data_IF_732728635626
#
_entry.id   IF_732728635626
#
_cell.length_a   1.000
_cell.length_b   1.000
_cell.length_c   1.000
_cell.angle_alpha   90.00
_cell.angle_beta   90.00
_cell.angle_gamma   90.00
#
_symmetry.space_group_name_H-M   'P 1'
#
loop_
_entity.id
_entity.type
_entity.pdbx_description
1 polymer ?
#
# COMPACT_ATOMS: atom_id res chain seq x y z
N UNK A 1 14.61 20.59 5.30
CA UNK A 1 14.36 21.68 4.09
C UNK A 1 13.19 20.77 3.33
N UNK A 2 12.16 21.77 2.79
CA UNK A 2 11.35 21.20 1.67
C UNK A 2 12.08 21.26 0.55
N UNK A 3 11.27 20.73 -0.69
CA UNK A 3 11.51 20.18 -1.77
C UNK A 3 11.82 21.02 -2.57
N UNK A 4 10.90 22.36 -2.83
CA UNK A 4 11.16 23.94 -3.43
C UNK A 4 12.50 24.31 -2.65
N UNK A 5 11.96 24.80 -1.42
CA UNK A 5 13.57 25.20 -1.20
C UNK A 5 14.72 24.68 -1.34
N UNK A 6 15.06 23.16 -1.51
CA UNK A 6 15.96 22.39 -2.15
C UNK A 6 16.45 22.79 -3.21
N UNK A 7 15.45 22.58 -4.28
CA UNK A 7 15.64 23.10 -5.30
C UNK A 7 16.01 24.22 -6.10
N UNK A 8 15.78 25.88 -5.00
CA UNK A 8 15.93 26.73 -5.11
C UNK A 8 17.18 26.89 -4.76
N UNK A 9 17.50 26.23 -3.96
CA UNK A 9 19.23 26.39 -3.16
C UNK A 9 20.00 26.07 -4.52
N UNK A 10 19.82 24.47 -4.57
CA UNK A 10 20.74 23.98 -6.10
C UNK A 10 20.49 24.25 -6.79
N UNK A 11 19.46 25.21 -7.69
CA UNK A 11 19.44 25.96 -8.90
C UNK A 11 20.37 27.28 -8.78
N UNK A 12 20.54 27.91 -7.72
CA UNK A 12 21.12 28.98 -7.27
C UNK A 12 22.89 28.79 -7.17
N UNK A 13 23.32 27.43 -6.95
CA UNK A 13 24.74 27.20 -6.94
C UNK A 13 24.81 26.60 -8.53
N UNK A 14 23.69 26.06 -9.45
CA UNK A 14 23.97 25.84 -10.89
C UNK A 14 24.61 26.94 -11.21
N UNK A 15 23.75 27.99 -11.35
CA UNK A 15 24.40 29.81 -12.22
C UNK A 15 26.26 29.33 -12.10
N UNK A 16 26.51 28.82 -10.73
CA UNK A 16 28.27 29.42 -10.08
C UNK A 16 28.80 27.61 -10.53
N UNK A 17 28.59 26.83 -10.28
CA UNK A 17 29.51 25.25 -10.74
C UNK A 17 28.69 24.92 -11.67
N UNK A 18 28.91 24.46 -12.59
CA UNK A 18 27.96 23.34 -13.63
C UNK A 18 28.81 22.25 -14.17
N UNK A 19 29.91 22.03 -13.68
CA UNK A 19 30.47 20.66 -14.50
C UNK A 19 31.44 19.91 -12.94
N UNK A 20 30.81 19.65 -11.85
CA UNK A 20 31.14 18.91 -11.23
C UNK A 20 30.00 17.62 -11.07
N UNK A 21 30.64 16.46 -10.60
CA UNK A 21 29.85 15.05 -10.86
C UNK A 21 28.55 15.11 -10.11
N UNK A 22 29.27 15.04 -8.51
CA UNK A 22 28.05 15.21 -7.54
C UNK A 22 26.89 16.91 -7.77
N UNK A 23 27.46 17.57 -8.19
CA UNK A 23 26.40 18.95 -8.73
C UNK A 23 25.35 18.31 -9.49
N UNK A 24 25.75 17.68 -10.12
CA UNK A 24 24.82 17.50 -12.00
C UNK A 24 23.54 15.84 -10.93
N UNK A 25 24.08 15.45 -9.93
CA UNK A 25 23.81 13.88 -9.31
C UNK A 25 22.38 14.75 -8.60
N UNK A 26 22.70 15.86 -7.94
CA UNK A 26 21.97 16.58 -6.70
C UNK A 26 21.42 17.27 -7.21
N UNK A 27 21.27 18.18 -7.98
CA UNK A 27 20.81 18.82 -9.37
C UNK A 27 19.31 17.96 -10.19
N UNK A 28 20.03 16.74 -10.93
CA UNK A 28 18.78 16.42 -11.85
C UNK A 28 18.21 15.61 -10.48
N UNK A 29 18.53 15.10 -9.37
CA UNK A 29 17.42 14.56 -7.99
C UNK A 29 16.39 15.94 -7.55
N UNK A 30 17.04 17.18 -7.82
CA UNK A 30 16.20 18.44 -7.39
C UNK A 30 15.45 18.52 -8.45
N UNK A 31 15.19 18.72 -9.42
CA UNK A 31 14.56 18.87 -11.13
C UNK A 31 13.61 17.45 -10.42
N UNK A 32 14.05 15.85 -10.65
CA UNK A 32 13.17 15.21 -10.49
C UNK A 32 12.00 15.77 -9.50
N UNK A 33 12.20 15.72 -7.95
CA UNK A 33 11.50 15.80 -6.97
C UNK A 33 10.42 17.08 -7.64
N UNK A 34 11.07 17.91 -8.33
CA UNK A 34 10.02 18.87 -8.31
C UNK A 34 8.75 18.58 -9.36
N UNK A 35 9.59 17.73 -10.42
CA UNK A 35 8.92 17.38 -11.36
C UNK A 35 7.62 16.60 -10.95
N UNK A 36 8.17 15.11 -10.01
CA UNK A 36 7.09 14.36 -9.51
C UNK A 36 5.95 15.27 -8.96
N UNK A 37 6.30 16.28 -8.09
CA UNK A 37 5.15 16.86 -7.36
C UNK A 37 4.07 17.74 -8.28
N UNK A 38 4.74 18.68 -8.94
CA UNK A 38 4.20 19.45 -9.80
C UNK A 38 3.53 19.12 -11.18
N UNK A 39 4.85 18.25 -11.92
CA UNK A 39 4.12 18.03 -13.70
C UNK A 39 3.86 16.83 -13.89
N UNK A 40 4.09 15.80 -13.15
CA UNK A 40 4.24 14.61 -13.51
C UNK A 40 2.47 13.97 -13.23
N UNK A 41 2.28 14.02 -15.10
CA UNK A 41 0.60 13.69 -15.40
C UNK A 41 0.25 12.62 -15.11
N UNK A 42 -0.88 12.26 -14.27
CA UNK A 42 -1.58 11.15 -13.50
C UNK A 42 -2.35 10.48 -14.29
N UNK A 43 -2.30 9.49 -14.92
CA UNK A 43 -3.41 8.98 -15.95
C UNK A 43 -4.59 8.63 -14.93
N UNK A 44 -4.07 8.06 -13.92
CA UNK A 44 -5.42 7.96 -13.04
C UNK A 44 -6.61 8.46 -12.32
N UNK A 45 -6.14 9.96 -12.19
CA UNK A 45 -6.57 10.88 -11.93
C UNK A 45 -6.92 12.06 -13.05
N UNK A 46 -6.21 12.16 -13.91
CA UNK A 46 -6.14 13.12 -15.02
C UNK A 46 -5.81 14.42 -14.58
N UNK A 47 -4.94 14.55 -13.12
CA UNK A 47 -4.41 15.77 -12.85
C UNK A 47 -2.49 16.00 -13.06
N UNK A 48 -2.01 16.71 -12.83
CA UNK A 48 -1.03 16.61 -12.57
C UNK A 48 -0.24 16.66 -11.26
N UNK A 49 0.92 15.97 -11.03
CA UNK A 49 1.47 15.88 -9.52
C UNK A 49 1.32 14.30 -9.16
N UNK A 50 2.13 13.87 -8.53
CA UNK A 50 1.87 12.05 -7.59
C UNK A 50 0.81 12.46 -6.29
N UNK A 51 0.71 11.10 -6.31
CA UNK A 51 0.16 11.45 -4.67
C UNK A 51 1.62 11.52 -3.72
N UNK A 52 1.02 12.19 -2.33
CA UNK A 52 2.19 12.77 -1.44
C UNK A 52 2.89 10.88 -1.10
N UNK A 53 2.28 10.35 -0.62
CA UNK A 53 2.15 9.10 -0.29
C UNK A 53 3.29 8.52 -1.51
N UNK A 54 3.19 8.22 -2.80
CA UNK A 54 4.34 8.16 -3.86
C UNK A 54 5.45 9.46 -4.18
N UNK A 55 5.25 10.23 -3.89
CA UNK A 55 6.21 11.58 -3.59
C UNK A 55 7.18 11.10 -2.36
N UNK A 56 6.97 10.68 -1.28
CA UNK A 56 7.93 10.35 -0.15
C UNK A 56 8.41 9.11 -0.81
N UNK A 57 8.07 7.97 -1.00
CA UNK A 57 8.26 6.72 -1.30
C UNK A 57 9.44 6.81 -2.11
N UNK A 58 9.57 7.74 -3.28
CA UNK A 58 10.44 7.73 -4.18
C UNK A 58 11.49 9.18 -3.76
N UNK A 59 11.44 9.94 -2.46
CA UNK A 59 12.17 10.61 -1.66
C UNK A 59 12.98 9.35 -0.86
N UNK A 60 12.52 8.54 -0.19
CA UNK A 60 13.31 7.74 0.69
C UNK A 60 14.09 6.83 -0.58
N UNK A 61 13.72 6.44 -1.40
CA UNK A 61 14.91 5.56 -2.37
C UNK A 61 15.74 6.41 -2.60
N UNK A 62 15.37 7.69 -2.80
CA UNK A 62 16.97 9.04 -3.05
C UNK A 62 17.41 8.63 -1.87
N UNK A 63 17.17 8.84 -0.94
CA UNK A 63 17.69 9.37 0.44
C UNK A 63 19.04 8.13 1.21
N UNK A 64 18.14 5.85 0.53
CA UNK A 64 18.85 5.41 0.39
C UNK A 64 19.71 5.20 -0.47
N UNK A 65 19.69 5.34 -2.04
CA UNK A 65 20.31 5.42 -2.86
C UNK A 65 21.73 6.49 -2.65
N UNK A 66 21.64 7.97 -2.23
CA UNK A 66 22.66 8.94 -1.89
C UNK A 66 23.75 8.61 -0.60
N UNK A 67 22.86 8.20 0.18
CA UNK A 67 23.78 7.28 1.35
C UNK A 67 24.20 5.87 1.03
N UNK A 68 24.19 5.50 0.08
CA UNK A 68 24.94 4.04 -0.40
C UNK A 68 26.63 5.12 -1.32
N UNK A 69 25.94 6.03 -1.99
CA UNK A 69 27.05 6.53 -2.87
C UNK A 69 27.76 6.98 -1.85
N UNK A 70 27.98 8.08 -0.75
CA UNK A 70 28.29 8.53 -0.19
C UNK A 70 29.36 7.53 1.00
N UNK A 71 28.45 6.15 1.12
CA UNK A 71 29.47 5.48 1.87
C UNK A 71 30.54 4.47 0.99
N UNK A 72 30.19 4.58 -0.30
CA UNK A 72 31.02 4.19 -1.13
C UNK A 72 32.01 5.63 -1.67
N UNK A 73 32.24 6.70 -0.95
CA UNK A 73 32.76 7.45 -1.62
C UNK A 73 32.83 8.40 -3.01
N UNK A 74 31.75 8.01 -3.30
CA UNK A 74 31.35 8.67 -4.45
C UNK A 74 31.25 9.99 -4.51
N UNK A 75 30.22 10.56 -3.32
CA UNK A 75 30.02 11.60 -3.28
C UNK A 75 30.38 12.50 -1.88
N UNK A 76 30.54 13.33 -1.80
CA UNK A 76 31.16 14.26 -0.21
C UNK A 76 30.20 14.58 0.59
N UNK A 77 28.91 15.02 0.42
CA UNK A 77 27.42 15.15 1.03
C UNK A 77 26.78 14.51 0.71
N UNK A 78 25.83 13.74 1.34
CA UNK A 78 24.60 13.69 1.41
C UNK A 78 23.73 14.48 1.27
N UNK A 79 23.56 15.48 0.10
CA UNK A 79 22.39 16.83 0.47
C UNK A 79 21.46 16.56 0.34
N UNK A 80 20.53 15.44 -0.07
CA UNK A 80 18.84 15.41 -0.35
C UNK A 80 18.77 14.48 1.33
N UNK A 81 19.80 13.82 2.35
CA UNK A 81 18.95 13.34 3.46
C UNK A 81 18.28 14.70 4.43
N UNK A 82 18.87 15.96 4.30
CA UNK A 82 18.13 16.82 4.61
C UNK A 82 16.77 17.56 4.54
N UNK A 83 16.15 16.64 3.38
CA UNK A 83 14.57 16.74 2.43
C UNK A 83 13.93 16.30 3.92
N UNK A 84 13.09 16.84 4.60
CA UNK A 84 11.85 16.43 4.93
C UNK A 84 10.77 15.84 4.13
N UNK A 85 10.76 14.73 4.63
CA UNK A 85 9.01 14.20 3.83
C UNK A 85 7.93 15.25 3.98
N UNK A 86 6.98 14.98 3.22
CA UNK A 86 6.00 15.56 3.08
C UNK A 86 4.83 15.35 3.93
N UNK A 87 4.29 15.98 4.01
CA UNK A 87 2.94 15.95 5.60
C UNK A 87 1.78 15.25 4.61
N UNK A 88 1.36 14.04 4.42
CA UNK A 88 0.26 14.07 4.08
C UNK A 88 -1.05 13.32 5.38
N UNK A 89 -2.43 13.80 4.88
CA UNK A 89 -3.23 13.63 5.79
C UNK A 89 -3.45 12.38 5.97
N UNK A 90 -3.68 11.59 7.02
CA UNK A 90 -3.57 10.25 7.29
C UNK A 90 -5.26 10.24 6.99
N UNK A 91 -5.07 8.93 5.48
CA UNK A 91 -6.27 8.51 5.11
C UNK A 91 -7.21 7.85 6.35
N UNK A 92 -8.41 8.21 6.87
CA UNK A 92 -9.36 8.04 7.65
C UNK A 92 -9.84 6.36 7.26
N UNK A 93 -9.03 5.35 7.59
CA UNK A 93 -9.51 3.87 7.50
C UNK A 93 -11.07 4.21 8.08
N UNK A 94 -12.27 4.19 7.13
CA UNK A 94 -13.49 4.15 7.20
C UNK A 94 -13.98 2.71 7.65
N UNK A 95 -14.27 1.91 8.70
CA UNK A 95 -14.69 0.23 9.08
C UNK A 95 -16.20 0.20 8.35
N UNK A 96 -16.36 -0.78 7.78
CA UNK A 96 -17.57 -1.05 7.06
C UNK A 96 -18.48 -0.95 8.08
N UNK A 97 -20.02 -0.64 7.88
CA UNK A 97 -20.99 -0.72 8.52
C UNK A 97 -21.54 -1.68 8.67
N UNK A 98 -22.29 -2.93 9.70
CA UNK A 98 -23.21 -3.75 9.73
C UNK A 98 -23.85 -3.74 8.35
N UNK A 99 -24.27 -3.16 7.71
CA UNK A 99 -25.43 -2.74 6.69
C UNK A 99 -24.49 -3.30 5.54
N UNK A 100 -23.38 -2.70 5.26
CA UNK A 100 -22.80 -2.47 4.16
C UNK A 100 -22.20 -4.31 4.40
N UNK A 101 -21.27 -4.57 5.30
CA UNK A 101 -21.38 -6.16 5.25
C UNK A 101 -22.45 -7.00 5.17
N UNK A 102 -23.65 -6.54 5.13
CA UNK A 102 -24.55 -7.49 5.30
C UNK A 102 -24.70 -7.71 3.56
N UNK A 103 -24.94 -6.32 3.09
CA UNK A 103 -24.82 -6.38 1.94
C UNK A 103 -23.84 -7.07 0.67
N UNK A 104 -22.39 -6.61 1.02
CA UNK A 104 -21.68 -7.59 0.67
C UNK A 104 -21.82 -9.20 0.75
N UNK A 105 -22.41 -9.70 1.65
CA UNK A 105 -22.31 -11.04 2.08
C UNK A 105 -23.81 -11.35 1.12
N UNK A 106 -24.74 -10.66 0.96
CA UNK A 106 -25.71 -10.65 -0.31
C UNK A 106 -25.32 -10.81 -1.53
N UNK A 107 -24.55 -10.19 -1.62
CA UNK A 107 -23.91 -10.12 -3.50
C UNK A 107 -23.75 -11.73 -4.27
N UNK A 108 -22.97 -12.70 -3.17
CA UNK A 108 -23.02 -13.97 -3.99
C UNK A 108 -24.43 -14.94 -3.99
N UNK A 109 -24.65 -15.52 -4.85
CA UNK A 109 -25.77 -16.08 -5.26
C UNK A 109 -25.19 -17.76 -4.75
N UNK A 110 -25.86 -18.10 -3.68
CA UNK A 110 -25.35 -19.39 -2.89
C UNK A 110 -25.78 -20.63 -4.38
N UNK A 111 -27.13 -20.64 -4.62
CA UNK A 111 -27.20 -21.94 -5.80
C UNK A 111 -25.97 -21.75 -6.48
N UNK A 112 -25.53 -20.85 -7.33
CA UNK A 112 -24.07 -21.17 -8.18
C UNK A 112 -22.91 -21.60 -7.33
N UNK A 113 -22.43 -22.83 -7.85
CA UNK A 113 -21.09 -23.18 -7.20
C UNK A 113 -20.23 -22.66 -6.88
N UNK A 114 -19.52 -21.59 -8.20
CA UNK A 114 -18.43 -20.65 -7.89
C UNK A 114 -18.75 -19.40 -7.07
N UNK A 115 -19.74 -19.17 -6.75
CA UNK A 115 -19.71 -17.84 -6.49
C UNK A 115 -20.13 -18.62 -4.73
N UNK A 116 -20.59 -19.13 -4.64
CA UNK A 116 -20.71 -20.27 -3.15
C UNK A 116 -19.19 -20.07 -2.92
N UNK A 117 -18.26 -20.72 -3.57
CA UNK A 117 -16.79 -20.79 -2.89
C UNK A 117 -16.24 -18.83 -2.92
N UNK A 118 -16.59 -18.14 -3.58
CA UNK A 118 -15.78 -16.85 -3.13
C UNK A 118 -16.17 -16.40 -2.27
N UNK A 119 -17.71 -16.79 -1.48
CA UNK A 119 -18.60 -16.05 -0.37
C UNK A 119 -17.73 -17.51 0.86
N UNK A 120 -17.60 -18.49 0.31
CA UNK A 120 -16.69 -18.72 1.69
C UNK A 120 -15.25 -18.65 2.17
N UNK A 121 -14.81 -18.11 0.53
CA UNK A 121 -13.54 -17.87 0.93
C UNK A 121 -13.29 -16.45 1.79
N UNK A 122 -14.53 -15.09 1.27
CA UNK A 122 -14.70 -14.19 1.70
C UNK A 122 -15.20 -14.09 3.30
N UNK A 123 -15.39 -15.10 4.35
CA UNK A 123 -15.58 -15.58 5.08
C UNK A 123 -14.22 -15.97 5.94
N UNK A 124 -13.58 -16.84 5.51
CA UNK A 124 -12.91 -17.47 5.52
C UNK A 124 -11.70 -16.50 5.62
N UNK A 125 -11.50 -15.53 5.14
CA UNK A 125 -10.64 -14.12 5.29
C UNK A 125 -10.54 -13.09 6.51
N UNK A 126 -12.21 -13.03 6.20
CA UNK A 126 -12.60 -12.34 7.71
C UNK A 126 -12.21 -13.15 9.01
N UNK A 127 -12.75 -14.63 8.72
CA UNK A 127 -11.99 -15.09 9.98
C UNK A 127 -10.68 -15.25 10.48
N UNK A 128 -9.98 -15.27 9.63
CA UNK A 128 -8.23 -15.38 9.51
C UNK A 128 -7.78 -13.48 10.06
N UNK A 129 -8.34 -12.41 9.46
CA UNK A 129 -8.12 -11.32 9.91
C UNK A 129 -8.49 -11.22 11.53
N UNK A 130 -9.65 -11.66 11.84
CA UNK A 130 -10.08 -11.66 13.21
C UNK A 130 -9.06 -12.16 14.38
N UNK A 131 -8.71 -13.42 13.91
CA UNK A 131 -7.02 -13.96 14.56
C UNK A 131 -6.21 -12.77 15.17
N UNK A 132 -6.10 -12.22 13.71
CA UNK A 132 -4.93 -11.11 13.79
C UNK A 132 -5.11 -9.98 14.80
N UNK A 133 -6.61 -9.67 14.45
CA UNK A 133 -7.15 -8.92 15.30
C UNK A 133 -8.19 -8.63 16.27
N UNK A 134 -7.95 -8.87 17.31
CA UNK A 134 -9.02 -9.84 18.53
C UNK A 134 -10.72 -8.93 18.59
N UNK A 135 -11.41 -8.87 17.75
CA UNK A 135 -12.91 -8.17 17.74
C UNK A 135 -14.33 -9.06 17.33
N UNK A 136 -13.56 -10.20 16.88
CA UNK A 136 -14.78 -11.00 16.20
C UNK A 136 -14.79 -12.36 17.02
N UNK A 137 -15.38 -12.82 18.44
CA UNK A 137 -15.35 -14.05 18.32
C UNK A 137 -16.13 -15.06 17.73
N UNK A 138 -15.40 -16.12 17.41
CA UNK A 138 -15.72 -17.97 16.96
C UNK A 138 -17.49 -17.82 17.13
N UNK A 139 -18.24 -17.22 18.16
CA UNK A 139 -19.51 -17.49 18.76
C UNK A 139 -20.05 -17.07 17.79
N UNK A 140 -19.67 -15.44 17.55
CA UNK A 140 -20.69 -14.94 16.34
C UNK A 140 -20.65 -15.29 15.51
N UNK A 141 -19.57 -15.49 14.97
CA UNK A 141 -19.45 -16.39 13.61
C UNK A 141 -20.29 -16.96 13.23
N UNK A 142 -20.43 -18.62 14.16
CA UNK A 142 -21.50 -19.58 14.25
C UNK A 142 -23.03 -19.34 14.17
N UNK A 143 -23.12 -17.82 14.65
CA UNK A 143 -24.56 -17.31 14.67
C UNK A 143 -25.33 -17.10 13.69
N UNK A 144 -24.27 -16.03 12.96
CA UNK A 144 -24.14 -15.68 10.94
C UNK A 144 -24.47 -16.66 10.31
N UNK A 145 -23.44 -17.43 10.60
CA UNK A 145 -23.57 -18.87 9.18
C UNK A 145 -24.56 -19.77 9.51
N UNK A 146 -25.62 -19.64 10.87
CA UNK A 146 -26.84 -20.64 11.41
C UNK A 146 -27.50 -19.59 10.39
N UNK A 147 -27.57 -18.38 10.66
CA UNK A 147 -28.59 -17.25 10.07
C UNK A 147 -28.93 -17.48 8.49
N UNK A 148 -28.01 -18.32 7.59
CA UNK A 148 -27.98 -18.17 6.62
C UNK A 148 -27.80 -19.66 6.18
N UNK A 149 -28.49 -20.34 7.30
CA UNK A 149 -28.49 -21.71 6.42
C UNK A 149 -27.50 -22.81 6.40
N UNK A 150 -26.24 -22.33 6.77
CA UNK A 150 -25.15 -23.40 6.87
C UNK A 150 -24.84 -24.18 8.12
N UNK A 151 -25.67 -25.33 7.77
CA UNK A 151 -25.67 -26.05 8.71
C UNK A 151 -24.57 -26.52 10.04
N UNK A 152 -23.16 -26.51 8.98
CA UNK A 152 -22.09 -26.70 9.85
C UNK A 152 -20.71 -26.05 9.06
N UNK A 153 -20.43 -24.98 10.02
CA UNK A 153 -19.39 -23.69 9.26
C UNK A 153 -17.85 -24.65 9.80
N UNK A 154 -17.74 -25.81 10.79
CA UNK A 154 -16.98 -26.00 11.20
C UNK A 154 -16.41 -27.56 10.39
N UNK A 155 -16.79 -28.32 9.39
CA UNK A 155 -16.82 -29.40 9.24
C UNK A 155 -16.32 -28.84 7.64
N UNK A 156 -16.54 -27.73 6.88
CA UNK A 156 -15.65 -28.12 5.33
C UNK A 156 -14.38 -28.30 5.58
N UNK A 157 -13.27 -27.74 6.56
CA UNK A 157 -11.82 -28.49 6.64
C UNK A 157 -11.70 -29.51 6.78
N UNK A 158 -12.81 -30.56 7.43
CA UNK A 158 -12.77 -31.63 8.52
C UNK A 158 -13.57 -32.72 7.27
N UNK A 159 -14.21 -32.44 6.79
CA UNK A 159 -14.64 -32.96 5.99
C UNK A 159 -14.17 -33.51 4.14
N UNK A 160 -12.94 -32.64 4.08
CA UNK A 160 -12.34 -32.43 3.11
C UNK A 160 -10.68 -33.02 3.08
N UNK A 161 -10.28 -33.26 4.61
CA UNK A 161 -9.78 -34.24 4.83
C UNK A 161 -10.22 -36.22 5.30
N UNK A 162 -11.53 -36.67 5.12
CA UNK A 162 -12.15 -37.53 5.26
C UNK A 162 -12.74 -37.64 3.75
N UNK A 163 -12.86 -37.10 2.89
CA UNK A 163 -13.37 -37.67 2.12
C UNK A 163 -12.08 -38.40 0.69
N UNK A 164 -10.78 -38.39 1.63
CA UNK A 164 -9.50 -38.67 0.59
C UNK A 164 -9.62 -38.51 -0.69
N UNK A 165 -10.00 -37.19 -1.27
CA UNK A 165 -9.74 -36.64 -3.02
C UNK A 165 -8.70 -36.13 -3.28
N UNK A 166 -7.72 -35.81 -2.32
CA UNK A 166 -6.15 -35.87 -2.22
C UNK A 166 -5.53 -36.64 -1.42
N UNK A 167 -5.59 -37.99 -2.17
CA UNK A 167 -3.98 -38.43 -1.92
C UNK A 167 -3.23 -38.38 -3.18
N UNK A 168 -1.97 -37.54 -3.01
CA UNK A 168 -0.73 -37.97 -3.85
C UNK A 168 -0.51 -38.94 -4.82
N UNK A 169 -0.89 -38.95 -6.52
CA UNK A 169 -0.38 -39.57 -6.80
C UNK A 169 0.22 -38.65 -7.91
#
# INVERSE_FOLDING_TARGET
MNIITFYDVVNRNASRNKNGFQFNLVYGAAVYLVYMQNDHYNYKTKMNGLSVQTVNARLRFSKTFYSFLEDENLIKDNSIDKIKLLKSDERKFTKLTDDELKRLFEIPNKENFPQFWDFVILLDYLRDISREYPGLSFRKQRTIAADFGVEEPDTIGVRLKKTGVFRYR
#
